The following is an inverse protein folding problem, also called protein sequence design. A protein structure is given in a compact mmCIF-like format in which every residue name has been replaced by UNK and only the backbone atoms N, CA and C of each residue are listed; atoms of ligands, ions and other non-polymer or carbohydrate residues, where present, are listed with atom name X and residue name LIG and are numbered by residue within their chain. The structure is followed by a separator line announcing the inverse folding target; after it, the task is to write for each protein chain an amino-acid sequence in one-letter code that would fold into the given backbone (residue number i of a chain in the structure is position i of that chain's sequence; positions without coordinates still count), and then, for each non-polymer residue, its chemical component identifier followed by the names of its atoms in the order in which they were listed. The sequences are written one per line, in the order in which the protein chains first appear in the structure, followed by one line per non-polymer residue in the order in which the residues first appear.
data_IF_204545981804
#
_entry.id   IF_204545981804
#
_cell.length_a   1.000
_cell.length_b   1.000
_cell.length_c   1.000
_cell.angle_alpha   90.00
_cell.angle_beta   90.00
_cell.angle_gamma   90.00
#
_symmetry.space_group_name_H-M   'P 1'
#
loop_
_entity.id
_entity.type
_entity.pdbx_description
1 polymer ?
#
# COMPACT_ATOMS: atom_id res chain seq x y z
N UNK A 1 12.28 18.48 -11.70
CA UNK A 1 12.53 17.87 -13.12
C UNK A 1 12.47 16.31 -12.66
N UNK A 2 12.97 15.88 -13.87
CA UNK A 2 13.06 14.61 -14.53
C UNK A 2 14.78 13.79 -13.29
N UNK A 3 15.73 14.95 -13.60
CA UNK A 3 17.07 15.37 -13.44
C UNK A 3 16.61 15.21 -11.98
N UNK A 4 16.23 16.20 -11.17
CA UNK A 4 15.94 16.32 -9.45
C UNK A 4 15.64 14.91 -9.21
N UNK A 5 14.52 14.60 -9.74
CA UNK A 5 14.19 12.70 -9.15
C UNK A 5 15.48 11.78 -9.36
N UNK A 6 15.80 11.83 -10.77
CA UNK A 6 16.81 10.82 -10.62
C UNK A 6 17.96 11.04 -9.51
N UNK A 7 18.20 12.26 -9.36
CA UNK A 7 19.64 12.15 -8.52
C UNK A 7 18.87 12.30 -6.62
N UNK A 8 17.46 12.53 -6.27
CA UNK A 8 16.94 12.12 -5.15
C UNK A 8 17.31 10.89 -5.14
N UNK A 9 16.50 10.15 -5.92
CA UNK A 9 16.41 8.66 -6.54
C UNK A 9 18.39 7.81 -6.44
N UNK A 10 19.08 8.30 -6.73
CA UNK A 10 20.20 8.23 -6.40
C UNK A 10 21.01 8.27 -4.94
N UNK A 11 20.91 9.47 -4.50
CA UNK A 11 21.42 9.71 -3.00
C UNK A 11 20.29 8.59 -2.18
N UNK A 12 18.90 8.21 -2.47
CA UNK A 12 18.38 8.09 -1.09
C UNK A 12 18.69 6.41 -1.47
N UNK A 13 18.91 5.72 -2.96
CA UNK A 13 19.39 4.62 -2.94
C UNK A 13 20.79 4.21 -2.22
N UNK A 14 21.50 5.31 -2.18
CA UNK A 14 22.95 4.72 -1.49
C UNK A 14 22.45 4.65 -0.08
N UNK A 15 21.68 6.03 0.61
CA UNK A 15 21.32 5.98 1.79
C UNK A 15 20.45 4.41 2.79
N UNK A 16 19.96 3.78 1.32
CA UNK A 16 19.21 2.40 2.05
C UNK A 16 20.30 1.35 2.50
N UNK A 17 21.50 1.41 1.72
CA UNK A 17 22.62 0.64 1.39
C UNK A 17 23.09 0.57 2.81
N UNK A 18 23.37 1.71 3.80
CA UNK A 18 23.86 2.28 4.98
C UNK A 18 22.92 2.30 6.19
N UNK A 19 21.76 2.08 5.84
CA UNK A 19 20.62 1.73 6.99
C UNK A 19 20.60 0.55 7.15
N UNK A 20 20.21 0.05 8.63
CA UNK A 20 19.87 -0.83 8.86
C UNK A 20 18.78 -1.31 8.35
N UNK A 21 18.36 -2.99 8.05
CA UNK A 21 17.52 -3.80 7.78
C UNK A 21 16.39 -3.31 7.68
N UNK A 22 15.50 -3.29 6.07
CA UNK A 22 14.62 -2.70 6.27
C UNK A 22 13.28 -2.87 6.48
N UNK A 23 12.12 -2.50 6.57
CA UNK A 23 10.90 -3.17 6.83
C UNK A 23 10.21 -4.17 5.68
N UNK A 24 10.46 -3.79 4.51
CA UNK A 24 9.95 -4.16 3.34
C UNK A 24 10.96 -3.50 2.44
N UNK A 25 10.94 -5.28 1.20
CA UNK A 25 12.33 -5.34 0.71
C UNK A 25 11.66 -6.28 -1.11
N UNK A 26 11.88 -5.65 -1.59
CA UNK A 26 12.41 -6.40 -2.94
C UNK A 26 13.96 -6.55 -2.87
N UNK A 27 14.36 -7.74 -3.19
CA UNK A 27 15.84 -8.55 -3.25
C UNK A 27 15.88 -8.90 -4.47
N UNK A 28 16.31 -8.31 -5.79
CA UNK A 28 17.14 -8.65 -6.64
C UNK A 28 15.88 -9.70 -7.34
N UNK A 29 14.51 -8.83 -7.64
CA UNK A 29 13.49 -9.83 -7.97
C UNK A 29 13.11 -9.73 -9.60
N UNK A 30 13.20 -10.72 -9.98
CA UNK A 30 12.57 -11.47 -11.61
C UNK A 30 11.63 -11.43 -11.49
N UNK A 31 10.61 -10.98 -12.54
CA UNK A 31 9.16 -11.84 -13.23
C UNK A 31 9.57 -12.22 -14.84
N UNK A 32 9.32 -13.47 -14.94
CA UNK A 32 9.41 -13.48 -16.22
C UNK A 32 7.96 -13.88 -16.98
N UNK A 33 7.91 -13.38 -17.90
CA UNK A 33 6.49 -13.83 -18.83
C UNK A 33 6.92 -14.75 -19.98
N UNK A 34 7.10 -16.25 -20.02
CA UNK A 34 7.01 -16.96 -20.85
C UNK A 34 6.30 -17.15 -21.82
N UNK A 35 5.17 -16.58 -22.06
CA UNK A 35 4.57 -16.34 -23.10
C UNK A 35 4.63 -15.09 -24.34
N UNK A 36 5.03 -14.31 -23.72
CA UNK A 36 6.16 -13.11 -24.34
C UNK A 36 7.63 -13.62 -24.39
N UNK A 37 8.39 -14.18 -23.42
CA UNK A 37 9.80 -13.79 -23.45
C UNK A 37 10.56 -12.92 -22.75
N UNK A 38 9.36 -12.16 -21.70
CA UNK A 38 9.84 -10.76 -21.28
C UNK A 38 10.27 -11.21 -19.50
N UNK A 39 10.97 -10.30 -19.30
CA UNK A 39 11.08 -9.70 -18.13
C UNK A 39 10.28 -8.68 -17.71
N UNK A 40 9.26 -9.09 -17.39
CA UNK A 40 7.76 -7.99 -16.87
C UNK A 40 8.74 -6.73 -15.69
N UNK A 41 9.50 -7.56 -14.49
CA UNK A 41 10.03 -7.13 -14.01
C UNK A 41 11.84 -8.11 -14.03
N UNK A 42 12.66 -6.53 -13.74
CA UNK A 42 14.04 -7.19 -14.39
C UNK A 42 14.92 -6.72 -13.42
N UNK A 43 15.48 -7.64 -12.36
CA UNK A 43 16.09 -7.60 -11.33
C UNK A 43 15.97 -6.00 -10.35
N UNK A 44 14.83 -6.40 -10.20
CA UNK A 44 14.11 -5.09 -9.30
C UNK A 44 14.62 -5.34 -8.08
N UNK A 45 15.66 -4.29 -7.17
CA UNK A 45 15.66 -3.97 -5.75
C UNK A 45 15.10 -2.68 -5.26
N UNK A 46 14.52 -2.73 -4.40
CA UNK A 46 13.73 -1.92 -3.50
C UNK A 46 13.35 -1.91 -2.16
N UNK A 47 14.09 -0.72 -1.21
CA UNK A 47 13.75 -1.09 0.23
C UNK A 47 12.86 -0.13 0.88
N UNK A 48 12.05 -0.14 1.81
CA UNK A 48 10.96 0.58 2.52
C UNK A 48 11.37 0.57 3.74
N UNK A 49 11.35 1.77 4.80
CA UNK A 49 11.71 1.75 5.73
C UNK A 49 9.93 1.92 6.72
N UNK A 50 9.73 1.66 7.73
CA UNK A 50 8.90 2.51 8.24
C UNK A 50 9.20 3.73 9.21
N UNK A 51 8.00 4.22 9.36
CA UNK A 51 7.99 6.03 9.54
C UNK A 51 8.42 6.70 8.60
N UNK A 52 8.60 6.57 7.27
CA UNK A 52 8.35 7.01 5.99
C UNK A 52 7.17 6.62 4.68
N UNK A 53 7.17 7.61 4.17
CA UNK A 53 6.74 7.76 2.91
C UNK A 53 7.70 6.97 1.53
N UNK A 54 6.70 6.30 1.10
CA UNK A 54 7.82 5.81 -0.19
C UNK A 54 6.51 5.90 -1.30
N UNK A 55 7.05 6.46 -2.50
CA UNK A 55 6.28 6.10 -3.84
C UNK A 55 7.09 5.06 -4.68
N UNK A 56 6.34 4.60 -5.47
CA UNK A 56 7.54 3.79 -7.11
C UNK A 56 6.69 4.30 -7.75
N UNK A 57 7.22 4.89 -9.07
CA UNK A 57 6.97 5.80 -10.11
C UNK A 57 6.93 4.47 -11.01
N UNK A 58 5.74 4.31 -11.53
CA UNK A 58 5.99 3.65 -12.79
C UNK A 58 5.36 4.08 -13.98
N UNK A 59 5.54 3.50 -15.12
CA UNK A 59 5.23 3.63 -16.65
C UNK A 59 3.91 3.66 -16.84
N UNK A 60 3.02 4.89 -17.00
CA UNK A 60 1.76 4.56 -17.44
C UNK A 60 1.54 3.57 -18.55
N UNK A 61 2.11 3.53 -19.48
CA UNK A 61 2.02 2.46 -20.56
C UNK A 61 2.32 1.23 -20.55
N UNK A 62 3.44 0.97 -19.40
CA UNK A 62 3.37 -0.69 -19.13
C UNK A 62 2.33 -1.31 -18.02
N UNK A 63 1.41 -1.12 -18.44
CA UNK A 63 0.14 -1.56 -17.56
C UNK A 63 0.80 -3.51 -16.75
N UNK A 64 1.15 -4.04 -17.66
CA UNK A 64 1.66 -5.36 -17.31
C UNK A 64 2.92 -5.03 -15.86
N UNK A 65 3.63 -4.27 -16.37
CA UNK A 65 5.05 -4.38 -15.32
C UNK A 65 3.64 -3.24 -13.88
N UNK A 66 3.44 -2.86 -14.49
CA UNK A 66 2.93 -1.99 -13.09
C UNK A 66 1.53 -3.52 -12.23
N UNK A 67 0.65 -3.75 -12.85
CA UNK A 67 0.24 -5.32 -12.34
C UNK A 67 0.94 -6.42 -11.43
N UNK A 68 1.95 -6.75 -12.31
CA UNK A 68 3.40 -7.66 -11.47
C UNK A 68 4.10 -7.15 -10.58
N UNK A 69 4.28 -6.01 -10.48
CA UNK A 69 5.02 -5.50 -9.21
C UNK A 69 3.80 -5.30 -8.18
N UNK A 70 2.42 -4.76 -8.60
CA UNK A 70 1.67 -4.90 -7.01
C UNK A 70 1.21 -5.85 -6.84
N UNK A 71 1.10 -7.02 -7.33
CA UNK A 71 0.79 -8.41 -7.19
C UNK A 71 1.64 -9.20 -6.73
N UNK A 72 3.60 -8.50 -6.96
CA UNK A 72 4.18 -9.38 -6.10
C UNK A 72 4.62 -9.03 -4.88
N UNK A 73 4.51 -7.51 -4.98
CA UNK A 73 4.48 -6.78 -3.72
C UNK A 73 3.56 -7.56 -2.42
N UNK A 74 2.72 -7.78 -2.59
CA UNK A 74 1.40 -8.12 -1.86
C UNK A 74 1.36 -9.70 -1.94
N UNK A 75 2.39 -10.70 -2.50
CA UNK A 75 2.54 -11.78 -2.26
C UNK A 75 1.25 -12.99 -3.10
N UNK A 76 0.75 -12.26 -4.18
CA UNK A 76 -0.09 -12.49 -5.13
C UNK A 76 0.12 -13.11 -5.98
N UNK A 77 1.39 -13.03 -6.33
CA UNK A 77 2.37 -13.17 -7.76
C UNK A 77 3.76 -13.68 -6.98
N UNK A 78 4.20 -14.96 -7.41
CA UNK A 78 5.91 -15.62 -7.02
C UNK A 78 6.55 -14.68 -8.69
N UNK A 79 7.47 -14.67 -7.67
CA UNK A 79 8.74 -14.04 -8.71
C UNK A 79 9.38 -15.39 -9.17
N UNK A 80 9.96 -15.36 -10.03
CA UNK A 80 10.74 -16.25 -11.40
C UNK A 80 12.16 -16.48 -10.08
N UNK A 81 12.94 -15.21 -10.22
CA UNK A 81 14.16 -15.21 -9.20
C UNK A 81 13.87 -13.78 -8.38
N UNK A 82 14.69 -13.82 -7.19
CA UNK A 82 14.61 -13.06 -5.76
C UNK A 82 13.90 -12.99 -4.99
N UNK A 83 13.52 -12.36 -4.05
CA UNK A 83 12.69 -12.37 -2.87
C UNK A 83 11.66 -11.23 -2.47
N UNK A 84 11.07 -11.23 -2.19
CA UNK A 84 9.79 -10.09 -1.53
C UNK A 84 10.17 -10.32 0.00
N UNK A 85 10.57 -9.78 1.01
CA UNK A 85 10.97 -9.21 2.33
C UNK A 85 9.74 -8.76 2.86
N UNK A 86 9.04 -8.86 3.77
CA UNK A 86 8.93 -8.31 5.31
C UNK A 86 9.73 -8.44 6.56
N UNK A 87 10.44 -7.34 6.88
CA UNK A 87 11.67 -7.85 7.65
C UNK A 87 12.92 -9.03 7.54
N UNK A 88 12.58 -10.20 8.09
CA UNK A 88 13.34 -11.78 7.90
C UNK A 88 12.24 -13.13 7.26
N UNK A 89 10.90 -12.55 7.08
CA UNK A 89 10.16 -13.56 6.32
C UNK A 89 10.08 -12.94 4.66
N UNK A 90 10.66 -14.06 4.01
CA UNK A 90 10.25 -14.08 2.73
C UNK A 90 8.70 -14.50 2.15
N UNK A 91 8.06 -13.44 1.42
CA UNK A 91 6.62 -13.71 1.61
C UNK A 91 6.25 -15.17 0.68
N UNK A 92 7.11 -15.57 0.22
CA UNK A 92 6.87 -16.66 -0.68
C UNK A 92 6.70 -18.04 0.24
N UNK A 93 6.96 -17.91 1.46
CA UNK A 93 7.20 -18.62 3.11
C UNK A 93 5.90 -18.71 3.77
N UNK A 94 4.92 -16.94 3.44
CA UNK A 94 3.78 -16.68 4.24
C UNK A 94 2.56 -17.37 3.71
N UNK A 95 1.65 -17.72 4.43
CA UNK A 95 0.23 -17.49 3.62
C UNK A 95 -0.49 -16.33 3.69
N UNK A 96 -1.61 -16.59 2.54
CA UNK A 96 -2.23 -15.38 1.95
C UNK A 96 -2.66 -14.67 3.42
N UNK A 97 -3.26 -15.52 4.11
CA UNK A 97 -4.15 -14.51 5.46
C UNK A 97 -2.87 -13.89 5.93
N UNK A 98 -1.70 -14.54 6.21
CA UNK A 98 -0.80 -13.70 7.15
C UNK A 98 0.22 -12.55 6.33
N UNK A 99 0.31 -12.81 4.99
CA UNK A 99 0.14 -11.61 4.40
C UNK A 99 -0.49 -10.57 4.13
N UNK A 100 -1.79 -10.49 4.14
CA UNK A 100 -2.45 -9.76 3.88
C UNK A 100 -3.44 -9.03 4.95
N UNK A 101 -3.59 -10.10 6.20
CA UNK A 101 -3.78 -9.95 7.12
C UNK A 101 -3.43 -9.92 8.43
N UNK A 102 -1.57 -9.42 8.42
CA UNK A 102 -1.06 -9.22 9.16
C UNK A 102 0.13 -8.50 8.89
N UNK A 103 0.76 -8.80 7.84
CA UNK A 103 2.03 -8.21 7.19
C UNK A 103 1.64 -6.96 6.53
N UNK A 104 0.94 -6.95 5.40
CA UNK A 104 0.20 -5.61 4.28
C UNK A 104 -0.89 -5.28 4.77
N UNK A 105 -0.93 -4.28 4.74
CA UNK A 105 -2.42 -3.21 4.29
C UNK A 105 -2.27 -3.08 3.10
N UNK A 106 -3.14 -4.07 2.32
CA UNK A 106 -3.49 -3.20 0.92
C UNK A 106 -4.57 -2.54 0.40
N UNK A 107 -4.51 -1.72 -0.34
CA UNK A 107 -5.54 -0.22 -0.79
C UNK A 107 -5.28 -0.64 -2.42
N UNK A 108 -6.20 -1.50 -3.07
CA UNK A 108 -6.16 -1.82 -4.38
C UNK A 108 -6.81 -1.04 -5.56
N UNK A 109 -6.22 -0.38 -6.84
CA UNK A 109 -7.07 0.32 -6.97
C UNK A 109 -8.39 0.03 -7.14
N UNK A 110 -9.08 -1.02 -7.59
CA UNK A 110 -10.45 -1.31 -7.33
C UNK A 110 -10.60 -2.23 -6.50
N UNK A 111 -11.92 -2.35 -6.79
CA UNK A 111 -12.84 -2.98 -5.82
C UNK A 111 -11.88 -3.12 -3.98
N UNK A 112 -11.34 -2.05 -3.53
CA UNK A 112 -10.82 -1.94 -2.45
C UNK A 112 -12.13 -1.61 -0.91
N UNK A 113 -13.20 -2.07 -1.88
CA UNK A 113 -14.44 -2.04 -0.61
C UNK A 113 -15.67 -2.90 -1.00
N UNK A 114 -15.92 -3.75 -0.23
CA UNK A 114 -17.25 -4.16 -0.53
C UNK A 114 -18.53 -2.92 -0.71
N UNK A 115 -19.04 -2.62 -1.81
CA UNK A 115 -20.32 -1.73 -1.73
C UNK A 115 -21.27 -1.91 -1.10
N UNK A 116 -21.86 -3.03 -1.05
CA UNK A 116 -23.02 -3.77 -0.13
C UNK A 116 -23.15 -3.38 1.49
N UNK A 117 -21.66 -3.58 1.61
CA UNK A 117 -21.62 -2.88 3.21
C UNK A 117 -21.22 -1.56 3.49
N UNK A 118 -21.99 -1.36 4.98
CA UNK A 118 -21.78 0.23 5.40
C UNK A 118 -19.92 0.38 5.61
N UNK A 119 -19.63 1.61 6.14
CA UNK A 119 -18.53 1.69 6.72
C UNK A 119 -17.91 0.44 7.61
N UNK A 120 -18.56 0.66 9.10
CA UNK A 120 -18.12 0.04 9.42
C UNK A 120 -18.13 -1.72 9.60
N UNK A 121 -18.98 -2.24 8.45
CA UNK A 121 -19.04 -3.49 7.94
C UNK A 121 -17.79 -3.41 7.18
N UNK A 122 -17.32 -3.14 6.07
CA UNK A 122 -16.06 -3.03 5.75
C UNK A 122 -14.54 -3.10 6.47
N UNK A 123 -14.94 -2.49 7.94
CA UNK A 123 -13.55 -2.60 7.76
C UNK A 123 -14.24 -3.70 9.41
N UNK A 124 -15.17 -4.36 9.56
CA UNK A 124 -15.49 -5.46 10.39
C UNK A 124 -14.69 -6.23 9.52
N UNK A 125 -15.07 -6.85 8.40
CA UNK A 125 -15.10 -7.66 7.19
C UNK A 125 -13.47 -8.28 7.48
N UNK A 126 -12.95 -7.01 7.34
CA UNK A 126 -11.01 -7.40 7.57
C UNK A 126 -10.29 -7.60 8.08
N UNK A 127 -11.30 -7.15 9.28
CA UNK A 127 -10.64 -8.03 10.74
C UNK A 127 -11.25 -9.12 11.13
N UNK A 128 -12.29 -9.32 10.20
CA UNK A 128 -12.63 -10.87 10.69
C UNK A 128 -11.96 -12.08 9.54
N UNK A 129 -11.54 -11.48 8.65
CA UNK A 129 -10.62 -11.76 7.47
C UNK A 129 -9.10 -12.29 7.92
N UNK A 130 -9.17 -11.53 8.77
CA UNK A 130 -7.66 -11.30 9.38
C UNK A 130 -6.88 -12.65 10.15
N UNK A 131 -8.07 -12.83 10.53
CA UNK A 131 -8.05 -14.13 11.75
C UNK A 131 -7.36 -13.98 13.05
N UNK A 132 -7.19 -12.42 13.39
CA UNK A 132 -6.30 -11.90 14.73
C UNK A 132 -6.78 -11.78 15.66
N UNK A 133 -5.93 -11.54 16.51
CA UNK A 133 -6.76 -11.21 17.59
C UNK A 133 -6.83 -9.99 18.16
N UNK A 134 -7.69 -9.17 18.11
CA UNK A 134 -7.54 -7.77 18.98
C UNK A 134 -7.97 -7.44 20.61
N UNK A 135 -7.03 -6.56 20.68
CA UNK A 135 -7.15 -6.44 22.55
C UNK A 135 -8.56 -5.20 23.15
N UNK A 136 -9.27 -4.94 22.01
CA UNK A 136 -10.35 -4.67 22.07
C UNK A 136 -11.32 -4.73 21.57
N UNK A 137 -12.91 -4.76 21.60
CA UNK A 137 -14.24 -5.15 20.71
C UNK A 137 -13.62 -4.15 19.41
N UNK A 138 -13.76 -5.61 18.32
CA UNK A 138 -13.65 -5.33 16.76
C UNK A 138 -14.37 -3.96 16.36
N UNK A 139 -15.52 -3.67 17.24
CA UNK A 139 -16.45 -2.95 16.57
C UNK A 139 -16.15 -0.91 17.32
N UNK A 140 -15.51 -1.37 18.16
CA UNK A 140 -14.36 -0.08 18.96
C UNK A 140 -13.32 0.29 17.86
N UNK A 141 -12.60 -0.54 17.90
CA UNK A 141 -11.31 -0.50 16.93
C UNK A 141 -12.16 0.25 15.35
N UNK A 142 -13.01 -0.40 14.50
CA UNK A 142 -13.72 0.06 13.66
C UNK A 142 -14.09 1.51 13.32
N UNK A 143 -14.86 1.58 14.21
CA UNK A 143 -15.10 3.29 14.82
C UNK A 143 -14.07 4.22 15.46
N UNK A 144 -13.57 3.79 15.68
CA UNK A 144 -11.83 4.88 15.95
C UNK A 144 -11.70 4.59 14.77
N UNK A 145 -11.07 3.79 13.68
CA UNK A 145 -10.01 4.21 12.74
C UNK A 145 -11.01 4.54 11.25
N UNK A 146 -12.47 4.53 11.61
CA UNK A 146 -13.26 5.65 10.87
C UNK A 146 -13.29 7.03 10.98
N UNK A 147 -13.04 7.24 12.12
CA UNK A 147 -12.90 8.38 12.89
C UNK A 147 -11.90 9.01 12.47
N UNK A 148 -10.66 8.58 12.33
CA UNK A 148 -9.34 8.98 11.74
C UNK A 148 -9.34 9.16 10.22
N UNK A 149 -9.70 8.40 9.40
CA UNK A 149 -9.72 8.79 8.21
C UNK A 149 -10.54 9.95 7.73
N UNK A 150 -11.94 10.39 8.84
CA UNK A 150 -12.83 11.57 8.48
C UNK A 150 -14.11 11.09 8.71
N UNK A 151 -15.26 10.15 8.96
CA UNK A 151 -16.34 9.85 9.56
C UNK A 151 -16.75 10.53 10.75
N UNK A 152 -17.24 11.85 11.04
CA UNK A 152 -17.82 12.08 12.11
C UNK A 152 -19.20 11.09 12.88
N UNK A 153 -19.78 10.55 11.95
CA UNK A 153 -20.91 10.02 12.12
C UNK A 153 -20.89 8.31 10.85
N UNK A 154 -20.42 7.60 12.01
CA UNK A 154 -19.89 5.77 11.38
C UNK A 154 -20.80 5.05 11.53
N UNK A 155 -21.98 5.44 12.01
CA UNK A 155 -23.73 4.39 12.26
C UNK A 155 -24.57 4.52 11.16
N UNK A 156 -24.25 5.14 10.07
CA UNK A 156 -25.75 5.91 8.96
C UNK A 156 -26.38 4.23 8.49
N UNK A 157 -25.56 2.99 8.20
CA UNK A 157 -25.97 1.77 7.76
C UNK A 157 -26.22 2.05 6.11
N UNK A 158 -25.82 3.82 5.65
CA UNK A 158 -25.43 3.83 3.72
C UNK A 158 -24.47 2.47 3.74
N UNK A 159 -24.74 2.14 2.57
CA UNK A 159 -24.16 1.25 1.58
C UNK A 159 -22.79 1.74 1.34
N UNK A 160 -21.51 1.61 1.18
CA UNK A 160 -20.56 2.01 0.74
C UNK A 160 -20.22 3.03 -0.84
N UNK A 161 -20.94 1.67 -1.57
CA UNK A 161 -21.22 1.68 -2.48
C UNK A 161 -21.81 2.85 -3.30
N UNK A 162 -22.69 3.40 -2.31
CA UNK A 162 -23.41 4.66 -2.59
C UNK A 162 -22.92 6.29 -2.01
N UNK A 163 -21.48 6.23 -1.95
CA UNK A 163 -20.71 7.14 -0.79
C UNK A 163 -20.53 7.74 -2.03
N UNK A 164 -19.32 8.94 -1.64
CA UNK A 164 -18.60 9.48 -3.07
C UNK A 164 -16.87 8.94 -2.63
N UNK A 165 -16.96 8.72 -4.19
CA UNK A 165 -15.70 8.29 -4.26
C UNK A 165 -14.58 9.01 -3.38
N UNK A 166 -14.21 9.98 -2.71
CA UNK A 166 -13.10 10.49 -1.52
C UNK A 166 -14.24 9.50 -0.46
N UNK A 167 -14.87 9.56 0.27
CA UNK A 167 -15.42 8.19 1.44
C UNK A 167 -15.20 7.13 0.58
N UNK A 168 -15.12 6.51 0.05
CA UNK A 168 -15.01 5.10 -0.35
C UNK A 168 -13.80 4.75 -0.42
N UNK A 169 -12.83 5.88 -0.64
CA UNK A 169 -11.07 6.08 0.03
C UNK A 169 -10.88 5.97 1.19
N UNK A 170 -11.70 6.90 2.20
CA UNK A 170 -11.45 6.69 3.49
C UNK A 170 -11.62 5.45 4.09
N UNK A 171 -13.04 4.78 3.48
CA UNK A 171 -13.30 3.53 3.91
C UNK A 171 -11.96 2.31 3.91
N UNK A 172 -11.50 2.25 2.53
CA UNK A 172 -10.58 1.71 2.10
C UNK A 172 -9.10 1.67 2.75
N UNK A 173 -9.00 2.75 3.39
CA UNK A 173 -7.76 3.12 4.22
C UNK A 173 -8.15 2.93 5.63
N UNK A 174 -8.69 3.49 6.09
CA UNK A 174 -9.55 2.38 7.77
C UNK A 174 -9.39 1.06 7.34
N UNK A 175 -9.67 0.53 6.41
CA UNK A 175 -9.84 -1.05 6.30
C UNK A 175 -8.44 -1.71 6.10
N UNK A 176 -7.50 -1.12 5.50
CA UNK A 176 -5.86 -1.54 5.25
C UNK A 176 -5.40 -1.24 6.62
N UNK A 177 -5.64 -0.20 7.57
CA UNK A 177 -5.14 0.00 8.84
C UNK A 177 -5.86 -0.60 9.95
N UNK A 178 -6.66 -1.71 9.62
CA UNK A 178 -7.33 -2.25 10.43
C UNK A 178 -6.51 -3.74 10.42
N UNK A 179 -5.63 -4.22 10.29
CA UNK A 179 -4.84 -5.21 10.63
C UNK A 179 -3.71 -4.81 10.86
N UNK A 180 -3.38 -4.08 11.63
CA UNK A 180 -2.11 -3.26 12.47
C UNK A 180 -1.04 -3.62 11.94
N UNK A 181 -0.85 -3.52 10.51
CA UNK A 181 0.08 -3.97 9.53
C UNK A 181 0.95 -2.96 9.50
N UNK A 182 2.67 -3.29 9.54
CA UNK A 182 4.02 -2.27 9.65
C UNK A 182 3.99 -1.58 8.07
N UNK A 183 3.49 -2.13 6.60
CA UNK A 183 3.51 -2.16 5.77
C UNK A 183 2.13 -1.66 5.05
N UNK A 184 1.80 -0.36 4.36
CA UNK A 184 0.73 -0.10 3.72
C UNK A 184 0.94 -0.41 2.23
N UNK A 185 0.40 -0.81 1.28
CA UNK A 185 0.67 -0.48 0.14
C UNK A 185 -0.80 0.17 -0.31
N UNK A 186 -0.60 1.35 -1.67
CA UNK A 186 -1.46 2.09 -2.30
C UNK A 186 -1.12 2.06 -3.67
N UNK A 187 -2.50 0.80 -4.22
CA UNK A 187 -2.15 1.10 -5.69
C UNK A 187 -3.01 2.19 -6.17
N UNK A 188 -2.45 3.44 -6.89
CA UNK A 188 -3.21 4.45 -7.63
C UNK A 188 -4.45 5.08 -6.77
N UNK A 189 -3.63 5.15 -5.36
CA UNK A 189 -4.78 5.38 -4.26
C UNK A 189 -5.78 7.17 -4.65
N UNK A 190 -4.98 7.86 -5.83
CA UNK A 190 -6.20 8.87 -5.98
C UNK A 190 -6.92 8.95 -7.73
N UNK A 191 -6.40 7.67 -7.86
CA UNK A 191 -6.97 8.01 -9.18
C UNK A 191 -8.55 7.90 -9.27
N UNK A 192 -9.20 9.01 -10.26
CA UNK A 192 -10.26 8.96 -10.59
C UNK A 192 -10.91 9.93 -9.14
N UNK A 193 -9.85 10.81 -8.61
CA UNK A 193 -10.03 11.81 -7.68
C UNK A 193 -9.83 12.79 -8.16
N UNK A 194 -10.69 14.30 -7.95
CA UNK A 194 -10.49 15.58 -8.52
C UNK A 194 -9.07 16.13 -7.41
N UNK A 195 -8.11 17.13 -7.48
CA UNK A 195 -7.35 17.71 -6.79
C UNK A 195 -7.31 17.76 -5.67
N UNK A 196 -8.63 17.82 -5.26
CA UNK A 196 -8.68 18.56 -3.37
C UNK A 196 -8.96 17.20 -2.79
N UNK A 197 -9.99 16.19 -3.39
CA UNK A 197 -9.65 15.04 -2.74
C UNK A 197 -8.54 14.09 -2.80
N UNK A 198 -7.88 13.84 -4.27
CA UNK A 198 -6.94 13.24 -3.79
C UNK A 198 -6.07 14.29 -2.22
N UNK A 199 -5.57 15.44 -2.38
CA UNK A 199 -4.80 15.44 -1.35
C UNK A 199 -5.29 15.09 0.54
N UNK A 200 -6.23 14.98 0.41
CA UNK A 200 -7.28 14.37 1.57
C UNK A 200 -6.58 13.10 1.28
N UNK A 201 -6.66 12.21 0.25
CA UNK A 201 -6.12 10.66 0.69
C UNK A 201 -4.71 10.24 0.80
N UNK A 202 -3.81 11.30 0.06
CA UNK A 202 -2.46 11.66 0.39
C UNK A 202 -2.28 12.05 1.92
N UNK A 203 -2.92 13.01 1.94
CA UNK A 203 -3.04 13.69 3.91
C UNK A 203 -2.72 12.37 4.34
N UNK A 204 -3.93 11.32 4.60
CA UNK A 204 -4.63 10.59 5.19
C UNK A 204 -3.34 9.38 5.22
N UNK A 205 -3.01 8.80 4.00
CA UNK A 205 -1.88 8.17 3.74
C UNK A 205 -0.32 8.81 4.70
N UNK A 206 -0.05 9.93 4.50
CA UNK A 206 0.58 10.41 4.77
C UNK A 206 0.94 10.13 6.67
N UNK A 207 -0.17 10.55 6.77
CA UNK A 207 0.03 10.61 8.39
C UNK A 207 -0.09 9.02 9.41
N UNK A 208 -0.24 7.92 8.58
CA UNK A 208 -0.71 6.39 9.17
C UNK A 208 0.92 6.55 8.47
N UNK A 209 2.19 6.84 8.72
CA UNK A 209 3.19 6.74 8.50
C UNK A 209 4.32 6.50 9.65
N UNK A 210 3.00 7.34 10.76
CA UNK A 210 3.47 7.80 12.67
C UNK A 210 2.12 7.57 13.02
N UNK A 211 1.83 6.76 13.89
CA UNK A 211 0.88 6.54 14.72
C UNK A 211 0.68 6.46 16.04
N UNK A 212 0.45 7.16 16.90
CA UNK A 212 0.46 7.20 18.48
C UNK A 212 2.38 6.46 18.71
N UNK A 213 2.21 4.66 19.00
CA UNK A 213 3.12 3.98 18.97
C UNK A 213 3.70 3.15 17.87
N UNK A 214 3.19 3.48 16.86
CA UNK A 214 3.20 2.44 15.61
C UNK A 214 4.12 3.09 14.45
N UNK A 215 5.05 2.86 14.18
CA UNK A 215 5.57 3.20 12.48
C UNK A 215 4.96 2.37 11.67
N UNK A 216 5.04 2.95 10.40
CA UNK A 216 4.44 2.14 9.26
C UNK A 216 5.41 2.59 8.51
N UNK A 217 5.80 1.53 7.13
CA UNK A 217 5.87 1.92 5.75
C UNK A 217 4.81 1.93 4.77
N UNK A 218 4.92 3.07 4.28
CA UNK A 218 3.83 4.40 3.38
C UNK A 218 4.21 3.30 1.79
N UNK A 219 3.78 2.62 1.34
CA UNK A 219 4.26 2.43 -0.19
C UNK A 219 3.04 3.08 -1.45
N UNK A 220 3.72 4.16 -1.62
CA UNK A 220 2.30 4.17 -2.81
C UNK A 220 2.86 4.07 -4.08
N UNK A 221 2.13 3.35 -5.20
CA UNK A 221 2.66 2.91 -6.19
C UNK A 221 1.81 3.52 -7.44
N UNK A 222 2.15 4.50 -8.44
CA UNK A 222 1.73 5.69 -9.28
C UNK A 222 2.15 5.48 -10.38
N UNK A 223 1.30 6.11 -11.70
CA UNK A 223 2.20 6.52 -13.09
C UNK A 223 2.10 7.89 -13.33
N UNK A 224 1.70 8.74 -12.06
CA UNK A 224 1.73 9.90 -11.79
C UNK A 224 2.88 10.86 -11.04
N UNK A 225 3.72 11.28 -11.85
CA UNK A 225 4.87 11.99 -11.05
C UNK A 225 4.62 12.74 -10.18
N UNK A 226 3.48 13.57 -10.10
CA UNK A 226 2.83 14.74 -9.25
C UNK A 226 2.64 14.29 -7.67
N UNK A 227 1.97 13.08 -8.00
CA UNK A 227 1.87 12.43 -6.72
C UNK A 227 2.79 11.57 -6.25
N UNK A 228 3.83 11.03 -6.90
CA UNK A 228 5.44 10.61 -6.22
C UNK A 228 6.36 11.46 -5.36
N UNK A 229 6.39 12.78 -6.12
CA UNK A 229 6.78 14.01 -5.83
C UNK A 229 6.62 14.20 -4.26
N UNK A 230 5.31 14.26 -3.98
CA UNK A 230 4.98 14.05 -2.28
C UNK A 230 5.48 13.51 -1.78
N UNK A 231 6.08 11.93 -1.72
CA UNK A 231 6.03 11.36 -0.86
C UNK A 231 7.70 11.76 -0.51
N UNK A 232 8.16 11.00 0.50
CA UNK A 232 9.34 10.99 1.17
C UNK A 232 10.41 10.78 0.41
N UNK A 233 10.39 9.68 -0.04
CA UNK A 233 11.18 8.85 -0.71
C UNK A 233 10.74 8.74 -2.17
N UNK A 234 11.23 8.21 -3.31
CA UNK A 234 10.83 8.03 -4.76
C UNK A 234 11.52 7.15 -5.47
N UNK A 235 10.86 6.26 -6.05
CA UNK A 235 11.85 5.16 -6.57
C UNK A 235 11.54 5.07 -8.01
N UNK A 236 11.85 5.26 -9.36
CA UNK A 236 11.34 4.79 -10.82
C UNK A 236 11.64 3.40 -10.57
N UNK A 237 10.33 2.78 -11.75
CA UNK A 237 10.52 1.49 -12.19
C UNK A 237 11.31 1.53 -13.66
N UNK A 238 12.22 0.82 -14.42
CA UNK A 238 12.80 1.02 -15.25
C UNK A 238 12.58 -0.46 -15.56
#
# INVERSE_FOLDING_TARGET
SQIDREIKHHRKKDAFFFKANPTFALDHVTVHNRKTGRNVLDDVSLAFHAGATHAVLVDAEDVEQHQALVATMVGMMRTTSGNVMHKSTNLADATPVDVLGHRIGFIPQRFAVRGDLDAEGNVLYAMDASNRNFLQPKPVIARELLKRVGFEEVTSGLPVGKMSALDQRRVAIARALSCEAEVIIADEPTAGLNRDDAAVVLGLLKKAKRDEDRKRAIIVVTDNPEVADQMEHCAELE
#
